data_IF_215566232373
#
_entry.id   IF_215566232373
#
_cell.length_a   1.000
_cell.length_b   1.000
_cell.length_c   1.000
_cell.angle_alpha   90.00
_cell.angle_beta   90.00
_cell.angle_gamma   90.00
#
_symmetry.space_group_name_H-M   'P 1'
#
loop_
_entity.id
_entity.type
_entity.pdbx_description
1 polymer ?
#
# COMPACT_ATOMS: atom_id res chain seq x y z
N UNK A 1 -34.74 6.90 30.17
CA UNK A 1 -34.16 8.09 30.93
C UNK A 1 -33.11 8.72 30.63
N UNK A 2 -32.42 9.25 29.44
CA UNK A 2 -31.88 10.09 28.95
C UNK A 2 -31.08 11.07 29.98
N UNK A 3 -29.99 11.18 30.58
CA UNK A 3 -29.81 12.28 31.44
C UNK A 3 -28.99 13.56 30.64
N UNK A 4 -29.50 14.65 30.36
CA UNK A 4 -28.95 15.95 29.74
C UNK A 4 -27.87 16.28 29.69
N UNK A 5 -27.21 16.02 28.59
CA UNK A 5 -25.57 16.63 28.90
C UNK A 5 -25.66 18.22 29.08
N UNK A 6 -25.41 19.08 29.83
CA UNK A 6 -24.95 20.26 30.12
C UNK A 6 -24.11 20.64 28.78
N UNK A 7 -24.08 21.47 28.14
CA UNK A 7 -22.86 22.50 27.49
C UNK A 7 -22.38 23.24 28.32
N UNK A 8 -21.60 23.29 29.10
CA UNK A 8 -21.16 24.56 30.26
C UNK A 8 -21.00 25.55 28.88
N UNK A 9 -20.57 26.51 29.36
CA UNK A 9 -20.58 27.80 28.50
C UNK A 9 -19.56 28.31 28.46
N UNK A 10 -19.20 28.29 26.81
CA UNK A 10 -17.64 28.56 27.04
C UNK A 10 -17.06 29.95 27.41
N UNK A 11 -16.62 29.96 28.24
CA UNK A 11 -15.58 31.04 29.06
C UNK A 11 -14.42 31.28 28.61
N UNK A 12 -15.00 32.44 27.92
CA UNK A 12 -13.62 33.33 26.85
C UNK A 12 -12.52 33.71 27.87
N UNK A 13 -11.55 33.01 28.23
CA UNK A 13 -10.63 33.00 29.27
C UNK A 13 -9.74 34.47 28.72
N UNK A 14 -9.55 35.28 29.91
CA UNK A 14 -8.66 36.66 30.42
C UNK A 14 -7.23 36.32 29.46
N UNK A 15 -7.12 37.37 28.46
CA UNK A 15 -5.55 37.21 28.34
C UNK A 15 -4.36 37.07 28.99
N UNK A 16 -5.08 37.48 30.34
CA UNK A 16 -3.89 36.85 31.50
C UNK A 16 -3.57 35.41 31.77
N UNK A 17 -5.10 34.83 31.56
CA UNK A 17 -5.08 33.26 31.92
C UNK A 17 -4.83 32.25 30.51
N UNK A 18 -4.85 32.81 29.44
CA UNK A 18 -4.57 32.33 28.21
C UNK A 18 -2.33 32.68 28.12
N UNK A 19 -2.45 33.76 28.66
CA UNK A 19 -0.63 34.04 28.64
C UNK A 19 0.09 32.97 30.00
N UNK A 20 -0.72 32.91 31.17
CA UNK A 20 -0.12 32.13 32.47
C UNK A 20 -0.46 30.56 31.36
N UNK A 21 -1.43 30.20 31.08
CA UNK A 21 -1.75 28.71 30.48
C UNK A 21 -0.19 28.35 29.41
N UNK A 22 -0.36 29.48 28.74
CA UNK A 22 1.61 29.62 27.97
C UNK A 22 2.39 29.13 28.46
N UNK A 23 2.76 29.98 29.28
CA UNK A 23 4.22 29.77 30.02
C UNK A 23 4.13 28.45 30.93
N UNK A 24 2.98 28.08 31.50
CA UNK A 24 2.84 26.84 32.29
C UNK A 24 3.20 25.49 30.95
N UNK A 25 2.73 25.52 30.14
CA UNK A 25 3.06 24.64 28.73
C UNK A 25 4.61 24.60 28.70
N UNK A 26 4.76 25.64 28.12
CA UNK A 26 6.04 25.96 27.90
C UNK A 26 7.18 25.49 29.08
N UNK A 27 7.04 25.62 30.10
CA UNK A 27 7.75 25.14 30.92
C UNK A 27 7.52 23.72 31.15
N UNK A 28 6.21 22.93 30.55
CA UNK A 28 6.29 21.34 30.45
C UNK A 28 7.25 20.89 29.71
N UNK A 29 6.72 21.43 28.11
CA UNK A 29 7.77 21.46 27.16
C UNK A 29 9.13 21.45 27.48
N UNK A 30 9.68 22.54 28.90
CA UNK A 30 11.47 22.32 28.78
C UNK A 30 11.53 20.97 29.46
N UNK A 31 10.80 20.79 30.70
CA UNK A 31 11.12 19.51 31.75
C UNK A 31 11.12 18.42 30.94
N UNK A 32 10.12 18.36 29.81
CA UNK A 32 9.84 16.49 28.96
C UNK A 32 11.27 16.95 28.04
N UNK A 33 12.03 18.01 27.04
CA UNK A 33 13.00 18.08 26.41
C UNK A 33 14.04 17.69 27.36
N UNK A 34 14.26 18.32 28.75
CA UNK A 34 15.13 18.01 29.62
C UNK A 34 15.48 16.53 29.90
N UNK A 35 14.37 15.82 29.95
CA UNK A 35 14.32 14.16 30.45
C UNK A 35 14.58 13.61 29.56
N UNK A 36 15.02 14.37 28.23
CA UNK A 36 14.33 13.48 27.02
C UNK A 36 16.45 13.35 27.01
N UNK A 37 17.26 14.30 27.08
CA UNK A 37 18.52 14.67 26.72
C UNK A 37 19.35 13.45 27.52
N UNK A 38 20.33 12.79 27.01
CA UNK A 38 21.10 12.06 27.55
C UNK A 38 22.16 12.31 28.58
N UNK A 39 21.71 13.33 29.69
CA UNK A 39 22.82 14.04 30.50
C UNK A 39 22.71 13.77 31.93
N UNK A 40 21.71 12.42 32.26
CA UNK A 40 21.40 11.60 33.44
C UNK A 40 21.02 12.35 35.11
N UNK A 41 22.00 12.30 35.91
CA UNK A 41 21.24 13.20 37.14
C UNK A 41 21.97 14.52 36.98
N UNK A 42 23.02 15.19 36.03
CA UNK A 42 23.16 16.37 35.63
C UNK A 42 22.11 17.40 34.98
N UNK A 43 21.47 16.94 34.43
CA UNK A 43 20.12 17.23 33.69
C UNK A 43 19.88 18.68 34.34
N UNK A 44 19.42 18.40 35.98
CA UNK A 44 19.45 19.51 36.81
C UNK A 44 20.08 21.11 37.10
N UNK A 45 21.22 21.24 36.24
CA UNK A 45 21.87 21.89 36.35
C UNK A 45 22.01 23.12 34.98
N UNK A 46 21.01 22.50 34.32
CA UNK A 46 21.45 23.54 32.54
C UNK A 46 19.98 24.31 32.44
N UNK A 47 20.32 25.71 32.36
CA UNK A 47 19.23 26.89 32.23
C UNK A 47 18.73 26.45 30.80
N UNK A 48 17.80 27.39 30.49
CA UNK A 48 17.07 27.08 29.51
C UNK A 48 17.55 26.97 28.10
N UNK A 49 18.34 27.72 27.64
CA UNK A 49 18.85 28.19 26.65
C UNK A 49 20.06 26.89 26.53
N UNK A 50 20.74 26.53 27.53
CA UNK A 50 21.31 25.19 27.32
C UNK A 50 20.32 24.00 27.19
N UNK A 51 19.40 23.68 27.57
CA UNK A 51 18.24 22.73 27.22
C UNK A 51 18.30 23.07 25.86
N UNK A 52 17.74 23.93 25.23
CA UNK A 52 17.60 23.94 24.03
C UNK A 52 18.82 23.98 22.91
N UNK A 53 19.94 24.49 23.57
CA UNK A 53 21.58 23.92 22.49
C UNK A 53 21.82 22.89 22.51
N UNK A 54 21.65 21.77 23.75
CA UNK A 54 21.81 20.68 23.42
C UNK A 54 20.90 19.95 22.88
N UNK A 55 19.54 20.24 22.84
CA UNK A 55 18.58 19.60 22.13
C UNK A 55 18.92 19.74 20.73
N UNK A 56 19.08 21.06 20.08
CA UNK A 56 19.78 21.07 18.56
C UNK A 56 20.72 19.81 18.14
N UNK A 57 21.92 20.23 19.26
CA UNK A 57 22.81 19.30 19.16
C UNK A 57 22.34 18.14 18.56
N UNK A 58 21.78 17.56 19.49
CA UNK A 58 21.38 15.84 19.95
C UNK A 58 20.39 15.77 18.69
N UNK A 59 19.71 16.88 18.00
CA UNK A 59 18.91 16.59 16.57
C UNK A 59 19.86 16.34 15.80
N UNK A 60 20.45 17.44 15.92
CA UNK A 60 21.08 17.29 14.44
C UNK A 60 22.23 15.81 14.22
N UNK A 61 22.88 15.51 15.79
CA UNK A 61 23.53 14.17 15.60
C UNK A 61 22.99 13.16 15.61
N UNK A 62 21.69 13.03 15.71
CA UNK A 62 20.23 12.22 15.58
C UNK A 62 19.85 11.85 14.05
N UNK A 63 20.01 12.76 13.55
CA UNK A 63 19.44 13.32 12.53
C UNK A 63 21.02 12.84 11.27
N UNK A 64 22.03 12.98 11.46
CA UNK A 64 23.29 12.69 10.88
C UNK A 64 23.59 11.07 11.63
N UNK A 65 22.94 10.39 12.76
CA UNK A 65 23.10 9.02 12.74
C UNK A 65 22.34 8.70 11.65
N UNK A 66 20.87 8.99 11.82
CA UNK A 66 20.09 8.88 11.24
C UNK A 66 20.46 8.78 9.30
N UNK A 67 20.95 9.50 9.08
CA UNK A 67 21.93 9.86 7.44
C UNK A 67 22.66 8.88 7.49
N UNK A 68 23.26 8.48 8.64
CA UNK A 68 24.90 7.49 8.20
C UNK A 68 24.04 6.03 8.68
N UNK A 69 22.99 5.60 9.33
CA UNK A 69 22.34 4.86 9.25
C UNK A 69 21.49 4.32 7.53
N UNK A 70 21.14 5.32 7.43
CA UNK A 70 20.52 5.51 5.86
C UNK A 70 21.86 5.29 5.12
N UNK A 71 23.33 6.16 5.09
CA UNK A 71 24.14 6.15 4.10
C UNK A 71 24.67 4.66 4.63
N UNK A 72 24.94 4.00 5.42
CA UNK A 72 25.38 2.55 5.86
C UNK A 72 24.74 1.54 5.15
N UNK A 73 23.05 1.73 5.02
CA UNK A 73 22.01 1.08 4.19
C UNK A 73 21.85 1.80 2.90
N UNK A 74 22.47 2.42 2.19
CA UNK A 74 22.20 3.28 1.08
C UNK A 74 23.90 3.84 0.53
N UNK A 75 24.91 3.03 0.24
CA UNK A 75 25.61 2.94 -1.21
C UNK A 75 25.31 1.80 -1.52
N UNK A 76 23.84 1.17 -2.16
CA UNK A 76 23.77 1.09 -3.36
C UNK A 76 22.17 1.35 -3.82
N UNK A 77 21.91 1.38 -5.10
CA UNK A 77 20.28 2.42 -5.05
C UNK A 77 19.52 0.58 -4.48
N UNK A 78 18.94 1.04 -3.69
CA UNK A 78 17.88 -0.12 -3.23
C UNK A 78 17.68 -1.07 -4.39
N UNK A 79 17.53 -2.16 -4.58
CA UNK A 79 16.98 -2.70 -5.55
C UNK A 79 15.47 -3.06 -5.42
N UNK A 80 14.93 -2.74 -4.63
CA UNK A 80 13.41 -2.46 -4.29
C UNK A 80 12.62 -1.45 -5.36
N UNK A 81 13.69 -0.27 -5.01
CA UNK A 81 12.41 1.15 -5.65
C UNK A 81 13.20 1.03 -7.42
N UNK A 82 14.31 0.90 -7.54
CA UNK A 82 14.45 0.68 -8.57
C UNK A 82 13.64 -0.87 -9.92
N UNK A 83 13.74 -1.23 -8.92
CA UNK A 83 13.01 -3.14 -9.50
C UNK A 83 11.68 -2.32 -9.48
N UNK A 84 11.05 -1.64 -8.67
CA UNK A 84 10.03 -1.89 -8.12
C UNK A 84 9.20 -0.81 -10.04
N UNK A 85 10.22 0.31 -10.06
CA UNK A 85 9.61 0.93 -11.58
C UNK A 85 10.24 0.20 -12.83
N UNK A 86 11.23 -0.51 -12.76
CA UNK A 86 11.37 -1.45 -13.87
C UNK A 86 10.75 -2.55 -13.86
N UNK A 87 10.24 -3.27 -13.05
CA UNK A 87 9.57 -3.93 -12.93
C UNK A 87 7.28 -3.44 -13.26
N UNK A 88 7.45 -2.39 -13.05
CA UNK A 88 6.15 -1.47 -13.27
C UNK A 88 6.09 -1.23 -14.82
N UNK A 89 7.46 -0.50 -15.91
CA UNK A 89 7.65 -0.54 -16.82
C UNK A 89 7.79 -1.57 -17.72
N UNK A 90 8.20 -2.84 -17.31
CA UNK A 90 8.06 -4.10 -17.82
C UNK A 90 6.63 -4.77 -17.99
N UNK A 91 6.17 -4.38 -17.15
CA UNK A 91 4.31 -4.82 -16.88
C UNK A 91 3.69 -4.16 -18.27
N UNK A 92 3.79 -2.56 -17.87
CA UNK A 92 3.22 -1.96 -18.64
C UNK A 92 3.61 -1.88 -20.44
N UNK A 93 4.75 -1.71 -20.37
CA UNK A 93 5.10 -2.34 -21.78
C UNK A 93 4.97 -3.76 -22.83
N UNK A 94 4.58 -4.67 -21.88
CA UNK A 94 5.02 -5.95 -22.49
C UNK A 94 3.63 -5.74 -23.31
N UNK A 95 3.89 -6.63 -24.91
CA UNK A 95 3.08 -7.03 -25.53
C UNK A 95 1.81 -7.94 -24.87
N UNK A 96 2.20 -8.78 -23.78
CA UNK A 96 1.68 -9.83 -23.56
C UNK A 96 0.29 -9.15 -22.54
N UNK A 97 -1.04 -9.68 -22.90
CA UNK A 97 -2.32 -8.66 -22.54
C UNK A 97 -1.82 -9.70 -20.67
N UNK A 98 -2.02 -8.56 -19.66
CA UNK A 98 -1.81 -9.26 -18.26
C UNK A 98 -2.07 -8.26 -17.20
N UNK A 99 -2.75 -8.86 -16.41
CA UNK A 99 -3.78 -8.31 -15.28
C UNK A 99 -3.72 -8.62 -13.79
N UNK A 100 -3.56 -8.49 -12.70
CA UNK A 100 -3.41 -8.72 -11.83
C UNK A 100 -5.02 -8.90 -10.83
N UNK A 101 -5.00 -9.69 -10.53
CA UNK A 101 -6.15 -10.17 -9.69
C UNK A 101 -6.28 -10.52 -8.56
N UNK A 102 -7.65 -9.83 -7.24
CA UNK A 102 -7.46 -10.96 -6.39
C UNK A 102 -8.32 -11.98 -5.90
N UNK A 103 -8.12 -12.56 -5.06
CA UNK A 103 -8.53 -14.04 -4.49
C UNK A 103 -9.87 -14.18 -5.04
N UNK A 104 -10.60 -13.05 -4.83
CA UNK A 104 -11.90 -12.40 -5.70
C UNK A 104 -12.59 -12.84 -6.62
N UNK A 105 -11.33 -13.00 -7.60
CA UNK A 105 -11.21 -12.69 -8.94
C UNK A 105 -11.23 -11.37 -9.68
N UNK A 106 -11.57 -10.35 -8.56
CA UNK A 106 -11.54 -8.79 -9.38
C UNK A 106 -9.94 -8.45 -9.59
N UNK A 107 -10.07 -7.86 -10.97
CA UNK A 107 -8.79 -7.05 -11.27
C UNK A 107 -8.80 -6.02 -10.24
N UNK A 108 -6.76 -5.98 -9.75
CA UNK A 108 -6.36 -4.96 -8.87
C UNK A 108 -5.79 -3.73 -9.96
N UNK A 109 -5.12 -4.39 -11.01
CA UNK A 109 -4.74 -3.78 -12.07
C UNK A 109 -3.87 -4.52 -13.42
N UNK A 110 -4.03 -3.76 -14.49
CA UNK A 110 -3.96 -4.16 -16.08
C UNK A 110 -2.61 -3.73 -16.71
N UNK A 111 -2.34 -4.14 -17.38
CA UNK A 111 -0.98 -3.42 -18.82
C UNK A 111 -1.92 -2.90 -19.33
N UNK A 112 -0.51 -1.99 -20.26
CA UNK A 112 -1.33 -1.57 -21.79
C UNK A 112 -2.01 -2.64 -22.31
N UNK A 113 -1.38 -3.64 -22.65
CA UNK A 113 -1.84 -4.83 -23.79
C UNK A 113 -3.07 -5.28 -23.40
N UNK A 114 -3.46 -5.53 -21.98
CA UNK A 114 -4.94 -5.67 -21.64
C UNK A 114 -5.80 -5.08 -21.84
N UNK A 115 -5.39 -3.74 -21.62
CA UNK A 115 -6.62 -2.57 -21.79
C UNK A 115 -7.16 -2.63 -23.04
N UNK A 116 -6.09 -2.94 -23.97
CA UNK A 116 -5.97 -2.62 -25.42
C UNK A 116 -7.09 -4.26 -25.73
N UNK A 117 -6.86 -5.27 -25.27
CA UNK A 117 -7.39 -6.35 -26.04
C UNK A 117 -8.92 -6.78 -24.86
N UNK A 118 -8.76 -5.89 -23.63
CA UNK A 118 -10.10 -5.69 -23.20
C UNK A 118 -11.36 -4.78 -23.53
N UNK A 119 -10.67 -3.78 -23.69
CA UNK A 119 -11.38 -2.24 -24.42
C UNK A 119 -11.75 -1.56 -23.01
N UNK A 120 -11.38 -1.88 -22.09
CA UNK A 120 -11.26 -0.82 -20.32
C UNK A 120 -10.06 -0.17 -20.05
N UNK A 121 -9.96 0.81 -19.86
CA UNK A 121 -8.96 1.83 -19.23
C UNK A 121 -8.76 1.17 -18.02
N UNK A 122 -7.50 1.68 -18.02
CA UNK A 122 -6.92 1.26 -16.55
C UNK A 122 -7.72 1.04 -15.24
N UNK A 123 -8.52 2.52 -15.14
CA UNK A 123 -9.41 2.43 -14.29
C UNK A 123 -10.38 2.15 -14.38
N UNK A 124 -10.60 1.83 -15.06
CA UNK A 124 -12.40 0.43 -15.48
C UNK A 124 -11.91 -0.44 -14.76
N UNK A 125 -10.71 -0.86 -15.61
CA UNK A 125 -10.45 -2.16 -14.76
C UNK A 125 -10.45 -2.62 -13.56
N UNK A 126 -10.26 -1.72 -12.54
CA UNK A 126 -10.11 -2.03 -10.99
C UNK A 126 -11.62 -2.30 -10.62
N UNK A 127 -11.55 -3.60 -10.46
CA UNK A 127 -13.01 -4.09 -9.43
C UNK A 127 -13.32 -4.62 -10.79
N UNK A 128 -13.39 -4.75 -11.61
CA UNK A 128 -14.06 -5.48 -12.75
C UNK A 128 -13.89 -7.19 -12.34
N UNK A 129 -14.75 -8.34 -12.08
CA UNK A 129 -14.74 -9.86 -12.12
C UNK A 129 -13.82 -9.94 -13.55
N UNK A 130 -12.90 -10.79 -13.29
CA UNK A 130 -12.31 -11.54 -14.52
C UNK A 130 -12.93 -12.99 -15.32
N UNK A 131 -13.91 -13.38 -14.26
CA UNK A 131 -14.96 -14.79 -14.20
C UNK A 131 -16.06 -14.25 -15.07
N UNK A 132 -16.74 -12.94 -14.78
CA UNK A 132 -17.32 -12.11 -15.38
C UNK A 132 -17.21 -11.33 -17.05
N UNK A 133 -15.68 -11.57 -17.12
CA UNK A 133 -15.42 -11.10 -18.34
C UNK A 133 -15.30 -12.20 -19.27
N UNK A 134 -15.53 -13.50 -19.03
CA UNK A 134 -15.60 -15.36 -19.27
C UNK A 134 -17.08 -15.28 -19.95
N UNK A 135 -17.36 -15.28 -21.13
CA UNK A 135 -18.76 -15.78 -21.99
C UNK A 135 -19.30 -16.83 -20.84
N UNK A 136 -20.93 -16.84 -20.68
CA UNK A 136 -21.79 -17.49 -19.56
C UNK A 136 -21.19 -19.22 -20.05
N UNK A 137 -21.41 -19.51 -21.26
CA UNK A 137 -21.09 -20.73 -21.55
C UNK A 137 -20.04 -21.25 -21.09
N UNK A 138 -18.62 -20.61 -21.04
CA UNK A 138 -17.48 -20.81 -20.37
C UNK A 138 -16.74 -20.59 -18.64
N UNK A 139 -18.08 -19.95 -18.35
CA UNK A 139 -17.92 -19.25 -16.82
C UNK A 139 -17.86 -20.40 -15.88
N UNK A 140 -18.56 -21.47 -16.31
CA UNK A 140 -18.28 -22.84 -15.18
C UNK A 140 -16.99 -23.46 -15.06
N UNK A 141 -16.81 -23.31 -16.20
CA UNK A 141 -14.98 -24.34 -16.33
C UNK A 141 -13.76 -23.09 -15.40
N UNK A 142 -14.23 -21.82 -16.50
CA UNK A 142 -13.11 -20.72 -15.61
C UNK A 142 -13.72 -21.02 -14.24
N UNK A 143 -14.20 -20.84 -13.37
CA UNK A 143 -14.80 -21.20 -11.88
C UNK A 143 -14.01 -22.05 -11.33
N UNK A 144 -14.10 -23.25 -12.00
CA UNK A 144 -13.50 -24.49 -11.60
C UNK A 144 -11.81 -24.74 -11.83
N UNK A 145 -11.45 -23.85 -12.90
CA UNK A 145 -9.93 -23.63 -12.91
C UNK A 145 -9.75 -22.61 -11.66
N UNK A 146 -10.16 -22.02 -11.13
CA UNK A 146 -9.85 -20.52 -10.39
C UNK A 146 -9.96 -21.34 -8.97
N UNK A 147 -11.24 -21.80 -8.64
CA UNK A 147 -11.02 -23.19 -7.20
C UNK A 147 -10.09 -24.03 -6.94
N UNK A 148 -9.78 -24.64 -8.52
CA UNK A 148 -8.65 -25.76 -8.06
C UNK A 148 -6.86 -25.22 -7.49
N UNK A 149 -6.94 -23.77 -8.06
CA UNK A 149 -5.37 -22.86 -7.51
C UNK A 149 -6.14 -22.30 -5.99
N UNK A 150 -6.98 -22.54 -4.71
CA UNK A 150 -7.08 -22.07 -4.31
C UNK A 150 -7.69 -22.76 -3.30
N UNK A 151 -7.75 -24.65 -3.70
CA UNK A 151 -8.36 -25.96 -2.69
C UNK A 151 -7.13 -26.02 -1.39
N UNK A 152 -7.72 -26.02 -0.80
CA UNK A 152 -6.69 -26.03 0.48
C UNK A 152 -5.53 -27.64 -0.10
N UNK A 153 -4.78 -27.45 0.44
CA UNK A 153 -3.81 -28.27 0.34
C UNK A 153 -2.94 -28.49 -1.49
N UNK A 154 -3.70 -27.92 -2.25
CA UNK A 154 -3.00 -27.50 -3.63
C UNK A 154 -1.91 -27.49 -3.88
N UNK A 155 -0.92 -28.02 -4.58
CA UNK A 155 0.64 -27.81 -4.77
C UNK A 155 0.53 -27.13 -6.03
N UNK A 156 -0.87 -27.15 -6.55
CA UNK A 156 -0.56 -26.32 -8.23
C UNK A 156 -0.55 -24.98 -7.74
N UNK A 157 0.15 -24.60 -8.27
CA UNK A 157 0.31 -22.97 -8.66
C UNK A 157 -0.32 -22.26 -9.86
N UNK A 158 -0.82 -22.56 -11.00
CA UNK A 158 -0.91 -22.36 -11.99
C UNK A 158 -1.75 -23.34 -12.91
N UNK A 159 -2.93 -22.69 -13.62
CA UNK A 159 -3.24 -23.56 -14.83
C UNK A 159 -3.92 -22.62 -16.20
N UNK A 160 -4.14 -23.14 -17.00
CA UNK A 160 -4.48 -22.48 -18.66
C UNK A 160 -6.04 -23.16 -18.55
N UNK A 161 -6.79 -22.39 -19.30
CA UNK A 161 -7.82 -22.76 -19.91
C UNK A 161 -7.95 -21.59 -21.58
N UNK A 162 -8.89 -22.63 -22.08
CA UNK A 162 -9.64 -21.75 -23.29
C UNK A 162 -11.10 -21.27 -23.05
N UNK A 163 -11.55 -20.14 -23.47
CA UNK A 163 -12.77 -19.67 -23.24
C UNK A 163 -12.61 -18.24 -23.82
N UNK A 164 -14.29 -18.35 -23.91
CA UNK A 164 -14.51 -16.45 -24.53
C UNK A 164 -14.33 -15.59 -24.22
N UNK A 165 -13.44 -14.41 -24.32
CA UNK A 165 -13.26 -13.57 -23.24
C UNK A 165 -14.46 -12.11 -23.73
N UNK A 166 -15.30 -11.90 -23.18
CA UNK A 166 -16.04 -10.75 -23.34
C UNK A 166 -15.58 -9.60 -23.16
N UNK A 167 -15.32 -8.60 -24.00
CA UNK A 167 -14.78 -7.24 -23.94
C UNK A 167 -15.70 -6.12 -23.73
N UNK A 168 -15.76 -5.14 -23.67
CA UNK A 168 -16.43 -3.56 -22.94
C UNK A 168 -17.33 -3.71 -23.98
N UNK A 169 -16.79 -3.75 -25.05
CA UNK A 169 -18.23 -3.77 -26.21
C UNK A 169 -19.05 -4.70 -26.65
N UNK A 170 -18.72 -5.82 -25.66
CA UNK A 170 -19.54 -7.35 -26.04
C UNK A 170 -19.16 -8.00 -26.98
N UNK A 171 -18.16 -7.76 -27.73
CA UNK A 171 -17.10 -9.00 -28.66
C UNK A 171 -16.75 -9.69 -27.84
N UNK A 172 -16.87 -11.14 -28.14
CA UNK A 172 -15.99 -12.32 -27.93
C UNK A 172 -14.87 -12.86 -28.81
N UNK A 173 -13.91 -12.59 -28.13
CA UNK A 173 -12.61 -12.85 -28.54
C UNK A 173 -12.14 -14.60 -27.77
N UNK A 174 -11.63 -15.40 -28.48
CA UNK A 174 -11.42 -16.61 -28.18
C UNK A 174 -9.78 -16.47 -27.51
N UNK A 175 -10.22 -16.96 -26.58
CA UNK A 175 -8.60 -16.76 -25.54
C UNK A 175 -8.06 -17.97 -25.11
N UNK A 176 -7.02 -17.79 -25.06
CA UNK A 176 -6.17 -19.38 -23.88
C UNK A 176 -5.73 -17.80 -22.59
N UNK A 177 -6.31 -18.24 -21.30
CA UNK A 177 -5.93 -17.88 -20.04
C UNK A 177 -4.93 -18.82 -19.42
N UNK A 178 -4.04 -17.84 -19.14
CA UNK A 178 -2.94 -18.54 -17.80
C UNK A 178 -3.21 -18.21 -16.40
N UNK A 179 -4.05 -18.00 -15.44
CA UNK A 179 -3.68 -18.68 -13.84
C UNK A 179 -2.46 -18.90 -12.90
N UNK A 180 -1.73 -17.74 -12.61
CA UNK A 180 -0.55 -18.17 -11.82
C UNK A 180 -0.98 -17.33 -10.39
N UNK A 181 -1.10 -18.69 -10.02
CA UNK A 181 -1.20 -18.19 -7.94
C UNK A 181 0.24 -17.26 -7.38
N UNK A 182 0.20 -16.23 -6.88
CA UNK A 182 1.35 -15.47 -6.20
C UNK A 182 0.93 -15.74 -4.92
N UNK A 183 2.00 -16.64 -4.06
CA UNK A 183 1.74 -17.16 -3.04
C UNK A 183 2.62 -15.94 -1.66
N UNK A 184 2.34 -15.52 -1.17
CA UNK A 184 3.37 -14.12 0.05
C UNK A 184 2.93 -15.38 1.31
N UNK A 185 4.26 -15.34 1.77
CA UNK A 185 4.14 -16.54 3.50
C UNK A 185 3.80 -17.55 3.37
N UNK A 186 3.65 -18.33 1.73
CA UNK A 186 3.14 -19.72 1.73
C UNK A 186 1.21 -18.90 1.53
N UNK A 187 1.03 -18.42 1.69
CA UNK A 187 -0.44 -17.79 2.13
C UNK A 187 -1.09 -17.36 0.36
N UNK A 188 -2.20 -17.84 -0.30
CA UNK A 188 -2.33 -17.65 -1.46
C UNK A 188 -2.82 -15.74 -1.18
N UNK A 189 -2.62 -15.08 -2.11
CA UNK A 189 -2.65 -13.60 -1.89
C UNK A 189 -3.22 -13.18 -3.42
N UNK A 190 -2.37 -13.15 -4.30
CA UNK A 190 -3.44 -12.77 -5.96
C UNK A 190 -3.29 -13.49 -6.79
N UNK A 191 -3.47 -13.23 -8.47
CA UNK A 191 -2.91 -14.12 -9.66
C UNK A 191 -2.41 -13.20 -10.14
N UNK A 192 -1.57 -13.09 -10.96
CA UNK A 192 -0.99 -12.87 -12.22
C UNK A 192 -1.75 -13.57 -13.15
N UNK A 193 -2.23 -13.11 -14.36
CA UNK A 193 -3.51 -13.45 -15.16
C UNK A 193 -3.07 -12.92 -16.43
N UNK A 194 -2.45 -13.69 -17.54
CA UNK A 194 -2.41 -13.76 -18.98
C UNK A 194 -3.51 -14.20 -19.59
N UNK A 195 -3.99 -13.39 -21.03
CA UNK A 195 -5.20 -13.25 -21.15
C UNK A 195 -4.53 -13.34 -22.87
N UNK A 196 -4.32 -14.71 -23.45
CA UNK A 196 -3.71 -14.31 -25.00
C UNK A 196 -4.63 -14.51 -26.37
N UNK A 197 -5.31 -13.72 -27.44
CA UNK A 197 -5.77 -14.57 -28.22
C UNK A 197 -5.57 -15.37 -29.42
N UNK A 198 -6.31 -16.34 -29.49
CA UNK A 198 -6.29 -17.19 -30.38
C UNK A 198 -6.06 -16.50 -31.77
N UNK A 199 -4.98 -16.08 -32.42
CA UNK A 199 -4.79 -16.63 -33.67
C UNK A 199 -5.29 -17.20 -34.60
#
# INVERSE_FOLDING_TARGET
PVVPMQLEPDKRLSHKEVEQRRREKAKQYFDELRALLPFGSDSAKFDKNAILHHSIILLKQLMQELAQEEAASTVKPQPEQAGLADFRCCFDVSRQPMCFAGLDSRLSDANSAFCTLSGYSRMEVTGISLLNSTAPADSEMATQQWQLLLAPGSKQTSTSYRCRFVRKDGQQLMCNVDLNLILRQSKPHSFLVSVNPCL
#
